data_IF_406413336801
#
_entry.id   IF_406413336801
#
_cell.length_a   1.000
_cell.length_b   1.000
_cell.length_c   1.000
_cell.angle_alpha   90.00
_cell.angle_beta   90.00
_cell.angle_gamma   90.00
#
_symmetry.space_group_name_H-M   'P 1'
#
loop_
_entity.id
_entity.type
_entity.pdbx_description
1 polymer ?
#
# COMPACT_ATOMS: atom_id res chain seq x y z
N UNK A 1 1.37 12.77 28.56
CA UNK A 1 2.45 13.94 27.71
C UNK A 1 1.40 13.27 26.07
N UNK A 2 0.75 14.12 24.97
CA UNK A 2 0.54 13.16 23.86
C UNK A 2 2.15 13.51 22.86
N UNK A 3 2.02 12.58 22.17
CA UNK A 3 3.46 13.41 20.98
C UNK A 3 2.86 14.00 20.23
N UNK A 4 3.08 15.24 20.01
CA UNK A 4 2.94 16.45 18.87
C UNK A 4 3.55 15.53 17.89
N UNK A 5 2.85 16.17 16.65
CA UNK A 5 3.10 15.17 15.28
C UNK A 5 4.08 16.06 15.07
N UNK A 6 5.42 15.02 14.39
CA UNK A 6 6.45 15.40 13.92
C UNK A 6 6.19 15.08 12.93
N UNK A 7 6.82 16.91 11.97
CA UNK A 7 6.77 16.58 11.08
C UNK A 7 7.45 16.01 9.55
N UNK A 8 6.79 15.16 9.15
CA UNK A 8 6.11 13.88 8.43
C UNK A 8 6.84 13.95 6.87
N UNK A 9 8.27 13.57 6.76
CA UNK A 9 9.06 13.68 5.12
C UNK A 9 7.75 12.87 4.36
N UNK A 10 7.16 13.93 3.28
CA UNK A 10 6.60 13.68 2.15
C UNK A 10 6.67 12.42 1.60
N UNK A 11 7.42 11.42 1.90
CA UNK A 11 7.43 10.18 0.84
C UNK A 11 5.76 9.38 0.96
N UNK A 12 5.66 9.08 -0.24
CA UNK A 12 3.75 8.71 -1.12
C UNK A 12 4.01 7.42 -0.36
N UNK A 13 4.83 6.70 -0.16
CA UNK A 13 4.81 4.98 0.60
C UNK A 13 6.28 4.97 2.08
N UNK A 14 6.14 4.33 2.53
CA UNK A 14 6.67 4.12 3.94
C UNK A 14 7.08 2.69 4.00
N UNK A 15 7.73 1.98 4.77
CA UNK A 15 8.18 0.41 4.81
C UNK A 15 7.63 0.15 6.00
N UNK A 16 6.94 -0.64 6.16
CA UNK A 16 5.98 -1.45 6.75
C UNK A 16 6.73 -1.86 8.94
N UNK A 17 7.84 -2.27 8.05
CA UNK A 17 8.93 -3.20 8.89
C UNK A 17 9.97 -1.54 9.73
N UNK A 18 10.27 -0.83 9.42
CA UNK A 18 11.09 0.04 10.07
C UNK A 18 10.41 1.50 9.74
N UNK A 19 9.67 2.36 9.04
CA UNK A 19 8.38 3.08 8.55
C UNK A 19 9.67 4.57 7.95
N UNK A 20 10.66 4.09 7.49
CA UNK A 20 12.07 4.61 6.75
C UNK A 20 11.12 5.14 5.33
N UNK A 21 11.75 5.62 4.54
CA UNK A 21 10.88 6.50 2.92
C UNK A 21 11.21 5.09 2.42
N UNK A 22 10.16 4.84 0.72
CA UNK A 22 10.18 3.92 0.02
C UNK A 22 10.38 4.68 -1.21
N UNK A 23 11.62 3.90 -2.37
CA UNK A 23 11.71 4.39 -3.42
C UNK A 23 11.35 3.25 -4.81
N UNK A 24 10.77 3.45 -5.95
CA UNK A 24 10.77 3.10 -7.17
C UNK A 24 12.04 2.66 -7.75
N UNK A 25 12.41 1.55 -7.81
CA UNK A 25 13.44 1.07 -9.13
C UNK A 25 13.21 0.95 -10.22
N UNK A 26 14.09 1.23 -10.77
CA UNK A 26 14.58 1.48 -12.31
C UNK A 26 13.90 0.54 -13.02
N UNK A 27 13.45 -1.61 -12.54
CA UNK A 27 13.03 -2.08 -12.45
C UNK A 27 11.71 -1.92 -12.48
N UNK A 28 10.93 -0.29 -11.55
CA UNK A 28 9.54 -0.61 -11.22
C UNK A 28 8.83 -0.80 -10.04
N UNK A 29 10.25 -1.82 -9.34
CA UNK A 29 10.07 -2.45 -7.87
C UNK A 29 9.95 -1.22 -6.85
N UNK A 30 9.78 -1.42 -5.96
CA UNK A 30 9.29 -0.44 -4.43
C UNK A 30 10.19 -1.07 -3.40
N UNK A 31 11.70 -0.40 -3.25
CA UNK A 31 12.40 -0.96 -2.38
C UNK A 31 12.88 0.20 -0.85
N UNK A 32 12.69 -0.24 0.10
CA UNK A 32 13.15 -0.02 1.56
C UNK A 32 14.51 1.18 1.08
N UNK A 33 14.64 2.25 1.74
CA UNK A 33 15.82 3.05 1.48
C UNK A 33 16.96 2.47 2.73
N UNK A 34 16.61 1.93 3.58
CA UNK A 34 17.19 1.62 5.10
C UNK A 34 17.58 0.04 4.96
N UNK A 35 16.21 -0.37 5.08
CA UNK A 35 16.47 -2.04 5.33
C UNK A 35 16.82 -3.03 4.12
N UNK A 36 16.09 -2.39 3.25
CA UNK A 36 16.08 -3.40 1.45
C UNK A 36 14.83 -3.96 1.70
N UNK A 37 13.95 -3.97 2.61
CA UNK A 37 12.30 -4.99 2.55
C UNK A 37 11.66 -3.96 1.25
N UNK A 38 10.85 -4.98 0.43
CA UNK A 38 9.95 -4.43 -0.32
C UNK A 38 8.64 -4.80 0.20
N UNK A 39 7.93 -3.58 0.25
CA UNK A 39 7.30 -2.96 1.38
C UNK A 39 5.58 -3.37 0.57
N UNK A 40 5.61 -3.54 -0.71
CA UNK A 40 4.42 -3.15 -1.55
C UNK A 40 4.79 -4.55 -2.64
N UNK A 41 4.28 -5.33 -1.78
CA UNK A 41 3.12 -6.83 -2.97
C UNK A 41 3.00 -6.44 -4.11
N UNK A 42 2.89 -6.33 -5.04
CA UNK A 42 2.06 -6.40 -6.41
C UNK A 42 0.78 -7.50 -6.44
N UNK A 43 -0.07 -7.13 -5.71
CA UNK A 43 -0.87 -7.36 -6.24
C UNK A 43 -1.46 -7.61 -7.86
N UNK A 44 -0.94 -8.66 -8.00
CA UNK A 44 -1.45 -9.36 -9.60
C UNK A 44 -2.72 -8.29 -9.60
N UNK A 45 -3.03 -7.52 -10.56
CA UNK A 45 -4.06 -6.84 -10.86
C UNK A 45 -5.43 -7.94 -10.87
N UNK A 46 -6.28 -7.85 -9.95
CA UNK A 46 -7.52 -7.88 -9.89
C UNK A 46 -8.61 -6.95 -10.59
N UNK A 47 -8.35 -6.89 -11.56
CA UNK A 47 -9.28 -6.35 -13.01
C UNK A 47 -10.66 -7.34 -12.68
N UNK A 48 -11.68 -6.80 -11.25
CA UNK A 48 -13.07 -8.15 -11.36
C UNK A 48 -13.15 -7.49 -13.02
N UNK A 49 -12.90 -8.01 -14.33
CA UNK A 49 -14.19 -8.12 -15.16
C UNK A 49 -15.08 -8.32 -14.40
N UNK A 50 -16.11 -7.49 -14.24
CA UNK A 50 -17.44 -7.97 -13.61
C UNK A 50 -18.59 -8.49 -14.23
N UNK A 51 -18.36 -9.86 -13.57
CA UNK A 51 -19.24 -11.03 -13.37
C UNK A 51 -20.82 -10.40 -12.06
N UNK A 52 -21.71 -9.68 -12.37
CA UNK A 52 -22.56 -9.33 -11.54
C UNK A 52 -22.95 -9.84 -10.48
N UNK A 53 -22.90 -9.10 -8.86
CA UNK A 53 -23.76 -9.73 -7.80
C UNK A 53 -25.00 -9.22 -8.58
N UNK A 54 -25.97 -10.66 -8.78
CA UNK A 54 -26.95 -10.45 -8.51
C UNK A 54 -27.81 -10.17 -7.18
N UNK A 55 -28.98 -9.02 -7.21
CA UNK A 55 -28.94 -8.46 -5.53
C UNK A 55 -30.32 -9.82 -5.40
N UNK A 56 -29.85 -10.03 -3.67
CA UNK A 56 -30.29 -10.73 -3.49
C UNK A 56 -31.85 -10.79 -2.98
N UNK A 57 -33.28 -11.51 -3.42
CA UNK A 57 -34.38 -11.02 -3.17
C UNK A 57 -34.57 -10.82 -1.89
N UNK A 58 -35.61 -9.59 -1.21
CA UNK A 58 -35.85 -9.31 0.13
C UNK A 58 -37.11 -10.39 0.06
N UNK A 59 -36.91 -11.22 0.95
CA UNK A 59 -38.21 -11.77 1.62
C UNK A 59 -38.80 -11.55 2.73
N UNK A 60 -39.77 -10.62 2.55
CA UNK A 60 -41.20 -9.65 3.25
C UNK A 60 -41.51 -11.01 4.50
#
# INVERSE_FOLDING_TARGET
MGRYPREARSARIKCIACNAPVVRTVEGEYVCVDCGDTPVEPTESSDPDGEGVEPRPATD
#
